data_IF_863104905365
#
_entry.id   IF_863104905365
#
_cell.length_a   1.000
_cell.length_b   1.000
_cell.length_c   1.000
_cell.angle_alpha   90.00
_cell.angle_beta   90.00
_cell.angle_gamma   90.00
#
_symmetry.space_group_name_H-M   'P 1'
#
loop_
_entity.id
_entity.type
_entity.pdbx_description
1 polymer ?
#
# COMPACT_ATOMS: atom_id res chain seq x y z
N UNK A 1 -8.64 15.22 -20.42
CA UNK A 1 -10.04 15.36 -19.70
C UNK A 1 -10.47 14.97 -18.61
N UNK A 2 -10.04 15.09 -17.02
CA UNK A 2 -10.29 14.23 -16.12
C UNK A 2 -11.54 14.12 -15.60
N UNK A 3 -12.46 12.85 -16.22
CA UNK A 3 -13.91 13.20 -15.70
C UNK A 3 -13.97 13.22 -14.42
N UNK A 4 -14.27 14.20 -13.54
CA UNK A 4 -14.57 14.63 -12.02
C UNK A 4 -15.75 13.58 -11.52
N UNK A 5 -14.88 12.58 -10.79
CA UNK A 5 -16.24 11.63 -10.45
C UNK A 5 -16.97 12.71 -9.10
N UNK A 6 -18.53 12.41 -9.46
CA UNK A 6 -19.48 13.13 -8.82
C UNK A 6 -19.45 13.31 -7.31
N UNK A 7 -18.80 14.31 -6.36
CA UNK A 7 -18.24 14.72 -4.86
C UNK A 7 -19.30 13.24 -3.97
N UNK A 8 -20.37 13.03 -4.37
CA UNK A 8 -21.39 12.00 -3.55
C UNK A 8 -20.51 10.58 -3.60
N UNK A 9 -19.85 10.19 -4.92
CA UNK A 9 -18.96 9.07 -5.22
C UNK A 9 -17.92 9.28 -4.67
N UNK A 10 -17.20 10.46 -4.98
CA UNK A 10 -15.79 9.95 -3.57
C UNK A 10 -16.16 10.04 -2.53
N UNK A 11 -17.23 10.61 -1.83
CA UNK A 11 -17.33 10.65 -0.23
C UNK A 11 -17.91 8.94 0.36
N UNK A 12 -18.01 7.81 -1.28
CA UNK A 12 -18.29 6.88 -0.88
C UNK A 12 -17.17 5.71 -1.08
N UNK A 13 -16.17 6.38 -1.49
CA UNK A 13 -14.92 5.51 -1.96
C UNK A 13 -14.09 5.60 -1.17
N UNK A 14 -13.74 7.05 -0.21
CA UNK A 14 -12.67 7.26 0.59
C UNK A 14 -12.68 6.06 1.89
N UNK A 15 -13.79 6.01 2.77
CA UNK A 15 -14.38 5.40 3.77
C UNK A 15 -13.77 3.95 3.16
N UNK A 16 -14.19 3.42 2.02
CA UNK A 16 -13.95 2.46 1.92
C UNK A 16 -12.36 1.98 1.79
N UNK A 17 -11.59 2.65 1.07
CA UNK A 17 -10.07 2.35 0.85
C UNK A 17 -9.18 2.92 1.84
N UNK A 18 -10.10 3.62 3.21
CA UNK A 18 -9.41 3.89 4.30
C UNK A 18 -9.59 2.49 5.14
N UNK A 19 -10.88 1.74 5.30
CA UNK A 19 -10.25 0.22 5.79
C UNK A 19 -9.82 -0.34 4.93
N UNK A 20 -9.94 -0.52 3.62
CA UNK A 20 -8.75 -1.60 2.68
C UNK A 20 -6.65 -1.65 3.53
N UNK A 21 -6.99 0.17 2.91
CA UNK A 21 -5.31 0.28 4.10
C UNK A 21 -4.98 -0.15 5.79
N UNK A 22 -6.37 0.34 6.46
CA UNK A 22 -6.13 -0.83 7.82
C UNK A 22 -6.37 -1.65 8.10
N UNK A 23 -7.15 -2.84 6.93
CA UNK A 23 -6.92 -4.45 7.21
C UNK A 23 -5.65 -4.81 6.68
N UNK A 24 -5.29 -4.35 5.32
CA UNK A 24 -3.99 -4.22 4.48
C UNK A 24 -2.40 -4.04 5.72
N UNK A 25 -2.94 -3.12 7.08
CA UNK A 25 -1.74 -3.14 7.63
C UNK A 25 -1.64 -3.72 9.01
N UNK A 26 -2.76 -4.00 9.16
CA UNK A 26 -3.59 -4.73 10.40
C UNK A 26 -3.29 -6.46 10.14
N UNK A 27 -3.24 -7.08 9.13
CA UNK A 27 -2.78 -8.23 8.67
C UNK A 27 -1.41 -8.40 8.29
N UNK A 28 -0.88 -8.85 8.93
CA UNK A 28 0.23 -9.03 8.76
C UNK A 28 0.90 -8.71 7.52
N UNK A 29 1.73 -8.41 7.24
CA UNK A 29 2.40 -7.78 6.01
C UNK A 29 3.75 -8.81 5.82
N UNK A 30 3.48 -9.63 6.28
CA UNK A 30 4.77 -10.99 6.19
C UNK A 30 4.56 -11.37 5.22
N UNK A 31 3.66 -11.84 4.53
CA UNK A 31 3.82 -12.54 3.26
C UNK A 31 4.37 -11.31 2.32
N UNK A 32 3.92 -10.03 2.35
CA UNK A 32 4.70 -9.18 1.08
C UNK A 32 5.94 -9.39 1.62
N UNK A 33 6.53 -9.70 2.55
CA UNK A 33 8.61 -9.61 2.85
C UNK A 33 8.89 -10.42 1.45
N UNK A 34 8.00 -11.84 1.54
CA UNK A 34 8.39 -13.32 0.10
C UNK A 34 8.29 -13.12 -0.91
N UNK A 35 6.60 -12.24 -1.10
CA UNK A 35 6.40 -11.46 -2.27
C UNK A 35 6.04 -10.54 -2.52
N UNK A 36 6.77 -9.73 -2.76
CA UNK A 36 6.30 -7.59 -3.08
C UNK A 36 4.80 -8.09 -3.36
N UNK A 37 3.96 -8.93 -4.56
CA UNK A 37 2.96 -8.41 -5.00
C UNK A 37 1.66 -8.81 -4.35
N UNK A 38 2.28 -9.89 -3.05
CA UNK A 38 1.06 -9.85 -1.79
C UNK A 38 0.73 -8.48 -1.52
N UNK A 39 1.35 -7.66 -1.58
CA UNK A 39 1.01 -6.67 -1.24
C UNK A 39 0.47 -5.29 -2.00
N UNK A 40 -0.46 -5.97 -3.24
CA UNK A 40 -0.81 -5.74 -4.39
C UNK A 40 -2.03 -4.93 -4.15
N UNK A 41 -2.75 -5.05 -3.45
CA UNK A 41 -4.25 -4.25 -3.00
C UNK A 41 -3.79 -3.18 -2.05
N UNK A 42 -3.16 -3.71 -1.39
CA UNK A 42 -2.48 -2.04 0.17
C UNK A 42 -1.95 -1.27 -1.59
N UNK A 43 -1.27 -1.56 -1.77
CA UNK A 43 -0.53 -0.50 -3.18
C UNK A 43 -1.76 0.36 -3.95
N UNK A 44 -2.54 -0.56 -4.24
CA UNK A 44 -3.78 -0.07 -5.45
C UNK A 44 -4.67 1.06 -4.37
N UNK A 45 -5.36 0.69 -3.48
CA UNK A 45 -5.94 1.29 -2.47
C UNK A 45 -4.97 2.51 -1.95
N UNK A 46 -3.60 2.96 -1.56
CA UNK A 46 -3.06 3.82 -1.74
C UNK A 46 -2.78 4.84 -2.99
N UNK A 47 -2.26 4.31 -3.98
CA UNK A 47 -2.45 5.30 -5.40
C UNK A 47 -4.09 5.73 -5.29
N UNK A 48 -4.72 4.96 -4.94
CA UNK A 48 -6.32 5.72 -5.33
C UNK A 48 -6.63 6.80 -4.28
N UNK A 49 -6.08 6.54 -3.39
CA UNK A 49 -6.24 7.32 -2.11
C UNK A 49 -5.85 8.87 -2.22
N UNK A 50 -4.20 8.66 -2.90
CA UNK A 50 -3.36 9.49 -3.55
C UNK A 50 -3.72 10.21 -4.24
N UNK A 51 -4.61 9.90 -5.42
CA UNK A 51 -5.46 10.52 -6.46
C UNK A 51 -6.23 11.46 -6.32
N UNK A 52 -6.93 10.81 -4.54
CA UNK A 52 -8.00 11.39 -4.17
C UNK A 52 -7.59 12.56 -3.18
N UNK A 53 -6.38 13.10 -2.92
CA UNK A 53 -5.71 13.45 -1.46
C UNK A 53 -6.51 14.90 -1.30
N UNK A 54 -6.86 15.59 -2.35
CA UNK A 54 -7.39 17.17 -2.48
C UNK A 54 -8.88 17.14 -1.44
N UNK A 55 -9.76 15.50 -1.34
CA UNK A 55 -11.03 15.59 -0.96
C UNK A 55 -10.58 14.76 0.68
N UNK A 56 -9.39 14.25 0.71
CA UNK A 56 -9.00 13.67 2.31
C UNK A 56 -9.33 14.74 3.23
N UNK A 57 -9.72 14.45 4.26
CA UNK A 57 -9.28 14.95 5.92
C UNK A 57 -8.07 15.15 6.32
N UNK A 58 -7.62 16.04 7.42
CA UNK A 58 -6.09 15.64 8.16
C UNK A 58 -5.79 14.25 8.21
N UNK A 59 -6.61 14.03 9.11
CA UNK A 59 -6.41 12.77 9.81
C UNK A 59 -6.30 11.23 8.52
N UNK A 60 -6.77 11.66 7.71
CA UNK A 60 -6.95 10.62 6.66
C UNK A 60 -5.25 11.08 5.70
N UNK A 61 -5.08 11.70 5.27
CA UNK A 61 -4.25 12.47 5.09
C UNK A 61 -2.65 12.02 5.77
N UNK A 62 -2.39 12.11 6.88
CA UNK A 62 -1.77 11.42 7.90
C UNK A 62 -1.63 10.00 8.21
N UNK A 63 -2.74 9.36 8.17
CA UNK A 63 -2.66 7.62 7.45
C UNK A 63 -2.21 7.56 6.62
N UNK A 64 -2.41 8.15 5.57
CA UNK A 64 -1.96 7.87 4.07
C UNK A 64 -0.49 7.96 4.38
N UNK A 65 -0.31 9.60 4.46
CA UNK A 65 1.28 9.42 4.73
C UNK A 65 2.40 8.46 5.43
N UNK A 66 1.34 7.81 6.62
CA UNK A 66 2.12 6.90 7.05
C UNK A 66 2.07 5.62 6.66
N UNK A 67 0.98 5.10 6.09
CA UNK A 67 1.14 3.99 4.82
C UNK A 67 1.59 4.15 3.67
N UNK A 68 1.96 5.19 3.18
CA UNK A 68 3.36 4.92 2.05
C UNK A 68 4.73 4.91 2.90
N UNK A 69 5.13 5.44 3.59
CA UNK A 69 6.11 4.99 4.31
C UNK A 69 6.04 3.17 4.66
N UNK A 70 5.49 2.16 4.76
CA UNK A 70 5.33 1.17 5.02
C UNK A 70 5.62 1.04 3.33
N UNK A 71 4.90 1.52 2.67
CA UNK A 71 4.91 0.79 1.28
C UNK A 71 6.31 1.27 0.70
N UNK A 72 7.12 2.27 1.28
CA UNK A 72 8.11 2.91 0.64
C UNK A 72 9.39 1.37 1.35
N UNK A 73 9.07 1.26 2.31
CA UNK A 73 9.86 0.29 3.09
C UNK A 73 9.99 -1.26 2.74
N UNK A 74 8.87 -1.56 2.05
CA UNK A 74 8.83 -2.90 1.79
C UNK A 74 9.29 -2.98 -0.09
N UNK A 75 9.23 -1.86 -0.81
CA UNK A 75 9.70 -1.56 -1.85
C UNK A 75 11.33 -1.40 -1.71
N UNK A 76 11.58 -1.13 -0.91
CA UNK A 76 13.24 -0.60 -0.86
C UNK A 76 14.10 -1.56 0.07
N UNK A 77 13.66 -2.64 0.64
CA UNK A 77 14.00 -3.75 1.41
C UNK A 77 13.63 -4.71 1.06
N UNK A 78 12.57 -5.63 0.53
CA UNK A 78 12.03 -6.47 0.33
C UNK A 78 12.94 -7.46 -1.38
N UNK A 79 13.22 -6.78 -2.10
CA UNK A 79 14.14 -6.51 -3.27
C UNK A 79 15.26 -7.11 -2.47
N UNK A 80 16.22 -6.81 -1.81
CA UNK A 80 17.90 -7.05 -0.81
C UNK A 80 17.17 -8.42 -0.42
N UNK A 81 16.04 -8.58 0.67
CA UNK A 81 15.68 -9.95 1.84
C UNK A 81 15.52 -11.17 0.08
N UNK A 82 15.35 -10.96 -0.69
CA UNK A 82 14.96 -11.88 -2.11
C UNK A 82 16.58 -12.14 -2.38
N UNK A 83 17.11 -11.11 -2.54
CA UNK A 83 18.57 -11.77 -3.02
C UNK A 83 19.31 -12.13 -2.41
N UNK A 84 19.12 -11.88 -1.09
CA UNK A 84 20.26 -12.85 -0.03
C UNK A 84 19.23 -14.34 0.33
N UNK A 85 18.26 -14.18 0.20
CA UNK A 85 17.37 -15.91 0.38
C UNK A 85 17.81 -16.73 -1.14
N UNK A 86 17.67 -16.20 -1.91
CA UNK A 86 17.87 -16.81 -3.30
C UNK A 86 19.87 -17.15 -3.18
N UNK A 87 20.36 -16.45 -2.71
CA UNK A 87 22.02 -16.42 -2.60
C UNK A 87 22.19 -18.08 -1.66
N UNK A 88 21.34 -17.74 -0.62
CA UNK A 88 21.48 -18.47 0.82
C UNK A 88 21.15 -19.93 0.22
N UNK A 89 20.09 -20.45 -1.06
CA UNK A 89 19.88 -21.01 -1.59
C UNK A 89 20.93 -21.79 -1.91
N UNK A 90 21.95 -21.36 -2.93
CA UNK A 90 22.66 -21.86 -4.12
C UNK A 90 24.07 -22.21 -3.23
N UNK A 91 24.55 -21.38 -2.39
CA UNK A 91 25.30 -21.64 -0.93
C UNK A 91 25.11 -23.34 -0.69
N UNK A 92 23.94 -23.49 -0.04
CA UNK A 92 23.74 -24.78 0.33
C UNK A 92 23.35 -25.70 -0.14
N UNK A 93 23.55 -25.66 -1.39
CA UNK A 93 23.27 -26.45 -3.02
C UNK A 93 24.55 -27.66 -3.50
#
# INVERSE_FOLDING_TARGET
>A
MAKLAPVSEISKKIPGLIEEVKEAVNCDLSDAIEDLDSAGNFFEALDELESLSTHLTSAQKELLGLAQVVRRSLETHVPFISSVLENSERVNR
#
